data_IF_887947792347
#
_entry.id   IF_887947792347
#
_cell.length_a   1.000
_cell.length_b   1.000
_cell.length_c   1.000
_cell.angle_alpha   90.00
_cell.angle_beta   90.00
_cell.angle_gamma   90.00
#
_symmetry.space_group_name_H-M   'P 1'
#
loop_
_entity.id
_entity.type
_entity.pdbx_description
1 polymer ?
#
# COMPACT_ATOMS: atom_id res chain seq x y z
N UNK A 1 -11.32 -9.02 20.51
CA UNK A 1 -10.95 -7.23 19.87
C UNK A 1 -10.12 -6.75 20.76
N UNK A 2 -9.98 -6.31 21.95
CA UNK A 2 -9.16 -5.72 22.34
C UNK A 2 -7.29 -6.33 22.28
N UNK A 3 -7.20 -7.62 22.45
CA UNK A 3 -6.09 -8.29 22.54
C UNK A 3 -5.37 -8.21 21.21
N UNK A 4 -6.62 -7.92 19.97
CA UNK A 4 -5.91 -8.02 18.66
C UNK A 4 -5.07 -6.33 18.25
N UNK A 5 -5.70 -5.55 19.45
CA UNK A 5 -4.87 -3.91 19.30
C UNK A 5 -3.07 -3.86 19.67
N UNK A 6 -2.43 -4.87 20.47
CA UNK A 6 -1.26 -5.08 20.16
C UNK A 6 -0.77 -5.35 19.05
N UNK A 7 -1.07 -5.96 17.74
CA UNK A 7 -0.77 -5.77 16.96
C UNK A 7 -0.51 -4.81 16.21
N UNK A 8 -0.79 -3.62 16.51
CA UNK A 8 -0.58 -1.99 16.53
C UNK A 8 0.69 -1.85 16.76
N UNK A 9 1.07 -2.30 17.59
CA UNK A 9 2.76 -2.06 17.82
C UNK A 9 3.87 -2.56 16.56
N UNK A 10 3.92 -3.84 16.39
CA UNK A 10 4.55 -4.47 15.62
C UNK A 10 4.00 -3.40 13.73
N UNK A 11 2.89 -3.53 13.61
CA UNK A 11 2.29 -2.76 12.73
C UNK A 11 3.21 -1.22 12.44
N UNK A 12 3.06 -0.21 13.44
CA UNK A 12 3.62 1.04 13.28
C UNK A 12 5.06 0.66 13.64
N UNK A 13 6.17 0.16 14.37
CA UNK A 13 7.04 -0.36 14.30
C UNK A 13 7.69 -0.22 12.96
N UNK A 14 6.84 -1.21 11.81
CA UNK A 14 7.47 -1.82 10.51
C UNK A 14 7.05 -0.30 10.26
N UNK A 15 5.82 -0.35 10.18
CA UNK A 15 5.78 1.43 8.97
C UNK A 15 5.93 2.60 9.07
N UNK A 16 6.97 2.80 10.80
CA UNK A 16 7.73 4.18 10.36
C UNK A 16 9.15 3.17 9.87
N UNK A 17 9.80 2.10 9.87
CA UNK A 17 11.22 1.69 8.80
C UNK A 17 10.85 2.07 7.27
N UNK A 18 9.24 1.60 7.18
CA UNK A 18 8.87 1.53 5.98
C UNK A 18 8.90 2.88 5.19
N UNK A 19 8.42 3.52 6.28
CA UNK A 19 7.82 5.29 5.46
C UNK A 19 9.38 5.92 5.82
N UNK A 20 10.74 6.14 6.65
CA UNK A 20 11.60 6.18 6.14
C UNK A 20 12.87 5.91 5.00
N UNK A 21 12.45 4.58 4.61
CA UNK A 21 13.28 4.11 3.63
C UNK A 21 12.85 4.29 1.88
N UNK A 22 13.30 5.26 1.05
CA UNK A 22 12.76 5.15 0.51
C UNK A 22 12.48 4.12 -0.58
N UNK A 23 11.89 3.72 -1.16
CA UNK A 23 11.11 3.04 -2.26
C UNK A 23 10.61 1.70 -1.43
N UNK A 24 10.38 1.77 -0.02
CA UNK A 24 9.71 0.36 0.25
C UNK A 24 8.74 0.88 1.10
N UNK A 25 7.83 0.65 0.43
CA UNK A 25 6.34 0.83 0.67
C UNK A 25 5.81 -0.28 1.18
N UNK A 26 4.24 -0.30 1.61
CA UNK A 26 3.65 -1.61 2.13
C UNK A 26 3.36 -2.89 1.98
N UNK A 27 3.74 -3.05 0.48
CA UNK A 27 3.88 -3.96 0.03
C UNK A 27 4.96 -4.92 0.26
N UNK A 28 6.15 -4.05 -0.05
CA UNK A 28 7.48 -4.69 0.20
C UNK A 28 8.04 -4.81 1.58
N UNK A 29 7.19 -4.16 2.63
CA UNK A 29 7.46 -4.44 4.09
C UNK A 29 6.60 -5.66 4.27
N UNK A 30 5.04 -5.45 4.26
CA UNK A 30 4.54 -7.41 4.53
C UNK A 30 5.43 -8.33 3.64
N UNK A 31 6.29 -8.22 2.44
CA UNK A 31 6.61 -9.44 1.89
C UNK A 31 8.11 -10.03 2.56
N UNK A 32 8.66 -8.64 3.40
CA UNK A 32 9.81 -8.91 4.01
C UNK A 32 9.35 -9.65 5.21
N UNK A 33 8.17 -8.82 5.99
CA UNK A 33 7.26 -10.05 7.29
C UNK A 33 6.59 -11.07 6.80
N UNK A 34 6.60 -11.57 5.71
CA UNK A 34 5.77 -12.79 5.68
C UNK A 34 5.59 -14.07 6.63
N UNK A 35 6.97 -14.21 7.19
CA UNK A 35 7.42 -15.48 8.20
C UNK A 35 6.42 -15.15 8.98
N UNK A 36 6.63 -13.74 10.01
CA UNK A 36 5.19 -13.41 10.83
C UNK A 36 3.79 -13.38 10.30
N UNK A 37 4.00 -13.07 9.41
CA UNK A 37 2.30 -12.93 8.47
C UNK A 37 1.28 -14.00 8.68
N UNK A 38 2.15 -14.93 8.14
CA UNK A 38 1.36 -16.13 8.47
C UNK A 38 1.29 -16.85 10.01
N UNK A 39 1.87 -16.40 10.28
CA UNK A 39 1.24 -16.58 12.27
C UNK A 39 -0.19 -15.97 12.87
N UNK A 40 -0.17 -14.77 12.15
CA UNK A 40 -1.31 -14.47 12.25
C UNK A 40 -2.86 -15.08 12.51
N UNK A 41 -3.05 -14.62 12.72
CA UNK A 41 -5.13 -15.08 13.14
C UNK A 41 -5.60 -13.78 12.03
N UNK A 42 -6.48 -13.91 11.41
CA UNK A 42 -7.38 -13.42 10.50
C UNK A 42 -6.96 -11.27 11.16
N UNK A 43 -7.78 -11.32 12.05
CA UNK A 43 -8.14 -10.09 12.38
C UNK A 43 -6.90 -9.51 13.01
N UNK A 44 -5.81 -10.36 13.57
CA UNK A 44 -4.43 -9.89 14.13
C UNK A 44 -3.62 -9.35 12.73
N UNK A 45 -3.76 -10.11 11.57
CA UNK A 45 -2.97 -9.64 10.63
C UNK A 45 -3.57 -8.70 10.05
N UNK A 46 -5.20 -8.27 9.97
CA UNK A 46 -5.77 -6.84 9.68
C UNK A 46 -5.38 -5.99 10.05
N UNK A 47 -5.43 -5.75 11.77
CA UNK A 47 -4.83 -4.43 12.42
C UNK A 47 -3.42 -4.55 12.33
N UNK A 48 -2.56 -5.23 12.25
CA UNK A 48 -1.07 -5.23 11.64
C UNK A 48 -1.42 -4.59 9.86
N UNK A 49 -1.60 -4.95 9.74
CA UNK A 49 -1.81 -4.13 8.14
C UNK A 49 -2.56 -3.17 8.13
N UNK A 50 -3.41 -2.63 8.56
CA UNK A 50 -3.95 -1.27 8.99
C UNK A 50 -2.82 -0.24 9.52
N UNK A 51 -2.13 -0.69 10.77
CA UNK A 51 -1.27 -0.14 11.48
C UNK A 51 -0.14 0.35 10.46
N UNK A 52 0.38 -0.73 9.67
CA UNK A 52 1.92 -0.72 9.04
C UNK A 52 1.22 0.50 7.80
N UNK A 53 0.02 0.13 7.13
CA UNK A 53 -0.36 1.23 6.32
C UNK A 53 -0.66 2.78 6.46
N UNK A 54 -0.55 2.91 7.59
CA UNK A 54 -1.43 4.12 8.06
C UNK A 54 -0.21 4.73 8.31
N UNK A 55 0.81 4.29 9.59
CA UNK A 55 2.24 4.60 9.83
C UNK A 55 3.38 4.90 8.50
N UNK A 56 3.19 3.78 7.87
CA UNK A 56 4.31 4.13 6.40
C UNK A 56 3.89 5.69 5.93
N UNK A 57 2.51 5.92 5.41
CA UNK A 57 1.72 7.29 4.95
C UNK A 57 2.66 8.32 5.80
N UNK A 58 2.15 8.33 7.07
CA UNK A 58 2.47 9.68 8.07
C UNK A 58 4.21 9.80 7.67
N UNK A 59 4.74 8.59 7.89
CA UNK A 59 6.64 8.74 7.80
C UNK A 59 6.95 9.16 6.31
N UNK A 60 6.36 8.62 5.12
CA UNK A 60 6.37 9.03 4.18
C UNK A 60 6.43 10.06 3.65
N UNK A 61 5.57 11.21 4.24
CA UNK A 61 4.78 12.54 3.93
C UNK A 61 6.39 13.30 4.86
N UNK A 62 6.64 12.88 6.27
CA UNK A 62 7.72 13.41 6.55
C UNK A 62 9.47 13.68 5.60
N UNK A 63 9.32 12.21 5.08
CA UNK A 63 10.31 12.20 4.57
C UNK A 63 10.38 12.74 3.51
N UNK A 64 9.15 13.28 2.64
CA UNK A 64 9.06 13.75 1.08
C UNK A 64 9.22 15.13 1.81
N UNK A 65 9.04 15.80 2.87
CA UNK A 65 8.84 17.38 3.08
C UNK A 65 9.73 17.57 3.30
N UNK A 66 11.19 16.66 4.23
CA UNK A 66 12.31 16.81 4.97
C UNK A 66 13.33 16.58 3.53
N UNK A 67 13.46 15.71 2.92
CA UNK A 67 14.44 15.57 1.77
C UNK A 67 14.16 15.97 0.25
N UNK A 68 12.89 16.20 0.30
CA UNK A 68 12.35 16.33 -1.36
C UNK A 68 12.28 15.04 -2.24
N UNK A 69 12.53 13.50 -1.29
CA UNK A 69 12.37 12.39 -1.84
C UNK A 69 11.10 11.69 -1.57
N UNK A 70 10.57 11.45 -2.63
CA UNK A 70 9.17 10.86 -2.27
C UNK A 70 9.32 8.81 -1.28
N UNK A 71 8.81 9.09 0.03
CA UNK A 71 8.67 7.66 0.71
C UNK A 71 7.79 6.91 0.02
N UNK A 72 6.86 7.06 -0.54
CA UNK A 72 6.13 6.45 -1.49
C UNK A 72 5.63 7.26 -2.70
N UNK A 73 4.62 6.45 -4.05
CA UNK A 73 4.27 7.55 -4.96
C UNK A 73 3.53 8.30 -4.59
N UNK A 74 2.46 8.71 -3.52
CA UNK A 74 1.40 9.01 -3.01
C UNK A 74 1.92 10.33 -2.34
N UNK A 75 2.93 10.60 -2.32
CA UNK A 75 3.86 11.60 -1.25
C UNK A 75 4.28 12.78 -2.08
N UNK A 76 4.20 12.59 -3.69
CA UNK A 76 4.78 13.54 -4.04
C UNK A 76 3.97 14.86 -4.00
N UNK A 77 3.11 15.48 -3.59
CA UNK A 77 2.50 16.99 -3.39
C UNK A 77 3.80 17.39 -2.10
N UNK A 78 3.68 16.42 -1.41
CA UNK A 78 4.79 16.62 -0.07
C UNK A 78 6.42 16.80 -0.82
N UNK A 79 6.57 16.09 -1.19
CA UNK A 79 7.81 16.77 -2.46
C UNK A 79 7.75 18.00 -3.01
N UNK A 80 6.80 18.37 -3.61
CA UNK A 80 7.01 19.31 -4.13
C UNK A 80 6.61 21.06 -3.29
N UNK A 81 5.61 20.93 -2.55
CA UNK A 81 4.77 21.99 -1.34
C UNK A 81 5.14 21.75 0.10
N UNK A 82 5.45 20.85 0.79
CA UNK A 82 6.07 20.57 1.75
C UNK A 82 7.58 20.49 2.00
N UNK A 83 8.30 20.04 0.85
CA UNK A 83 10.04 20.48 0.70
C UNK A 83 10.05 21.60 0.54
N UNK A 84 9.18 22.43 0.13
CA UNK A 84 9.33 23.91 -0.48
C UNK A 84 8.99 24.75 0.91
N UNK A 85 8.12 24.30 1.47
CA UNK A 85 7.88 24.77 3.05
C UNK A 85 9.45 24.60 3.64
N UNK A 86 9.71 23.41 4.22
CA UNK A 86 10.79 22.98 4.61
C UNK A 86 12.17 23.90 4.21
N UNK A 87 12.45 24.51 2.98
CA UNK A 87 13.54 25.07 2.36
C UNK A 87 13.39 26.67 2.73
N UNK A 88 11.77 26.99 3.05
CA UNK A 88 11.76 28.37 3.59
C UNK A 88 11.79 28.53 5.27
N UNK A 89 11.85 27.85 5.99
CA UNK A 89 11.67 27.58 7.17
C UNK A 89 11.01 27.54 7.86
N UNK A 90 9.50 26.81 7.07
CA UNK A 90 8.22 26.30 7.70
C UNK A 90 8.49 25.26 7.94
N UNK A 91 9.50 24.81 7.70
CA UNK A 91 9.31 23.09 7.59
C UNK A 91 8.34 22.14 8.79
N UNK A 92 8.38 22.63 10.59
CA UNK A 92 7.71 22.76 11.63
C UNK A 92 5.75 22.54 10.85
N UNK A 93 5.43 23.61 9.99
CA UNK A 93 4.46 23.68 9.96
C UNK A 93 3.81 22.96 8.72
N UNK A 94 4.81 22.72 7.51
CA UNK A 94 4.50 21.41 6.58
C UNK A 94 4.49 20.11 7.36
N UNK A 95 5.44 19.61 8.11
CA UNK A 95 5.44 18.39 9.01
C UNK A 95 3.50 18.35 9.77
N UNK A 96 3.56 19.59 10.58
CA UNK A 96 2.10 19.47 11.45
C UNK A 96 1.45 19.64 10.20
N UNK A 97 0.99 20.46 9.34
CA UNK A 97 0.02 20.26 8.40
C UNK A 97 -0.04 18.69 7.61
N UNK A 98 0.30 17.96 7.47
CA UNK A 98 0.22 16.73 6.68
C UNK A 98 0.07 15.75 7.77
N UNK A 99 0.87 16.22 9.06
CA UNK A 99 0.32 14.75 9.90
C UNK A 99 -1.33 15.20 10.38
N UNK A 100 -1.56 16.24 10.61
CA UNK A 100 -2.82 16.66 11.39
C UNK A 100 -4.02 16.66 9.95
N UNK A 101 -3.68 16.55 8.66
CA UNK A 101 -4.28 16.51 7.76
C UNK A 101 -4.58 14.90 7.17
N UNK A 102 -3.43 14.22 7.40
CA UNK A 102 -3.51 12.60 7.46
C UNK A 102 -4.66 12.22 8.78
N UNK A 103 -4.33 12.65 9.82
CA UNK A 103 -5.55 12.20 10.89
C UNK A 103 -6.79 12.25 10.06
N UNK A 104 -7.20 13.60 10.27
CA UNK A 104 -8.56 14.11 9.75
C UNK A 104 -8.69 13.43 8.61
N UNK A 105 -8.25 13.28 7.67
CA UNK A 105 -8.59 12.59 6.60
C UNK A 105 -8.91 11.13 6.90
N UNK A 106 -8.16 10.72 7.87
CA UNK A 106 -8.35 9.00 7.97
C UNK A 106 -9.54 9.08 8.88
N UNK A 107 -9.81 10.07 9.87
CA UNK A 107 -11.23 10.40 10.90
C UNK A 107 -12.61 10.82 9.93
N UNK A 108 -12.21 11.69 9.05
CA UNK A 108 -13.16 12.21 7.96
C UNK A 108 -14.22 11.38 6.90
N UNK A 109 -13.17 10.61 6.43
CA UNK A 109 -13.20 8.95 5.54
C UNK A 109 -13.79 8.04 6.37
N UNK A 110 -13.79 7.75 7.63
CA UNK A 110 -14.28 6.78 8.47
C UNK A 110 -15.77 7.31 8.99
N UNK A 111 -15.92 8.63 8.82
CA UNK A 111 -17.24 9.38 9.37
C UNK A 111 -18.16 9.07 7.79
N UNK A 112 -17.77 9.28 6.66
CA UNK A 112 -18.17 9.33 5.39
C UNK A 112 -18.98 7.59 5.62
N UNK A 113 -17.61 6.68 5.93
CA UNK A 113 -18.05 5.42 5.36
C UNK A 113 -19.02 4.75 6.09
N UNK A 114 -19.43 5.13 7.41
CA UNK A 114 -20.60 5.46 8.61
C UNK A 114 -21.76 5.37 7.81
N UNK A 115 -21.64 6.88 7.12
CA UNK A 115 -23.08 7.39 6.81
C UNK A 115 -23.24 6.29 5.73
N UNK A 116 -22.20 5.98 4.85
CA UNK A 116 -23.00 4.85 3.64
C UNK A 116 -23.18 3.08 4.18
N UNK A 117 -22.45 3.15 5.30
CA UNK A 117 -22.59 1.65 5.76
C UNK A 117 -24.31 0.66 5.54
N UNK A 118 -25.21 1.54 5.40
CA UNK A 118 -26.93 1.17 5.01
C UNK A 118 -26.50 0.61 3.45
N UNK A 119 -26.13 1.57 2.82
CA UNK A 119 -25.94 1.14 1.52
C UNK A 119 -25.05 0.11 0.98
N UNK A 120 -23.96 0.16 1.48
CA UNK A 120 -23.01 -0.82 1.84
C UNK A 120 -23.54 -2.04 1.60
N UNK A 121 -24.54 -2.71 2.30
CA UNK A 121 -24.90 -3.65 3.21
C UNK A 121 -26.07 -4.01 1.83
N UNK A 122 -27.07 -3.32 1.35
CA UNK A 122 -27.61 -3.37 0.09
C UNK A 122 -26.68 -3.67 -0.72
N UNK A 123 -25.75 -3.50 -1.39
CA UNK A 123 -24.87 -4.01 -2.29
C UNK A 123 -24.45 -4.95 -1.96
N UNK A 124 -23.71 -5.23 -0.64
CA UNK A 124 -23.39 -6.54 -0.64
C UNK A 124 -24.59 -8.11 -0.95
N UNK A 125 -25.64 -7.44 -0.52
CA UNK A 125 -26.85 -8.44 -0.95
C UNK A 125 -26.92 -8.99 -2.06
N UNK A 126 -26.46 -7.47 -2.59
CA UNK A 126 -26.65 -7.79 -4.61
C UNK A 126 -25.48 -8.61 -5.39
N UNK A 127 -24.42 -8.91 -4.43
CA UNK A 127 -23.24 -9.34 -4.70
C UNK A 127 -23.20 -10.79 -4.34
N UNK A 128 -22.34 -11.45 -6.07
CA UNK A 128 -22.89 -12.96 -6.52
C UNK A 128 -21.24 -13.26 -7.39
N UNK A 129 -21.27 -14.09 -7.57
CA UNK A 129 -19.74 -14.66 -7.98
C UNK A 129 -19.74 -14.23 -9.35
N UNK A 130 -20.83 -14.16 -10.25
CA UNK A 130 -20.43 -13.35 -11.58
C UNK A 130 -20.48 -11.71 -11.52
N UNK A 131 -20.74 -10.71 -10.12
CA UNK A 131 -20.55 -9.71 -10.14
C UNK A 131 -19.07 -9.69 -9.76
N UNK A 132 -18.59 -10.43 -8.56
CA UNK A 132 -17.20 -10.57 -7.85
C UNK A 132 -16.31 -10.52 -9.51
N UNK A 133 -16.67 -11.64 -10.60
CA UNK A 133 -16.23 -12.21 -11.92
C UNK A 133 -15.70 -10.81 -12.37
N UNK A 134 -16.93 -9.94 -12.66
CA UNK A 134 -16.96 -9.05 -13.57
C UNK A 134 -16.09 -7.57 -12.91
N UNK A 135 -15.85 -7.49 -11.80
CA UNK A 135 -15.27 -6.61 -11.01
C UNK A 135 -13.82 -6.65 -11.06
N UNK A 136 -13.22 -7.97 -10.66
CA UNK A 136 -12.26 -8.61 -10.43
C UNK A 136 -11.55 -8.40 -11.75
N UNK A 137 -12.01 -8.64 -12.91
CA UNK A 137 -11.61 -8.66 -14.72
C UNK A 137 -11.07 -6.67 -14.29
N UNK A 138 -12.19 -5.66 -14.47
CA UNK A 138 -12.06 -4.84 -14.49
C UNK A 138 -11.58 -4.15 -13.49
N UNK A 139 -10.94 -4.46 -12.31
CA UNK A 139 -9.78 -4.14 -11.66
C UNK A 139 -8.71 -4.46 -12.50
N UNK A 140 -8.44 -5.46 -13.13
CA UNK A 140 -6.85 -6.13 -13.68
C UNK A 140 -7.09 -4.87 -15.13
N UNK A 141 -8.02 -4.47 -15.33
CA UNK A 141 -8.25 -3.60 -16.89
C UNK A 141 -7.66 -2.13 -16.65
N UNK A 142 -8.73 -1.68 -15.29
CA UNK A 142 -8.08 -0.64 -14.82
C UNK A 142 -6.68 -0.05 -14.14
N UNK A 143 -6.06 -1.51 -13.32
CA UNK A 143 -4.33 -1.67 -12.97
C UNK A 143 -3.53 -1.76 -14.23
N UNK A 144 -3.95 -2.62 -15.46
CA UNK A 144 -3.43 -2.06 -16.84
C UNK A 144 -3.47 -1.09 -17.62
N UNK A 145 -4.30 -0.54 -17.38
CA UNK A 145 -4.72 1.30 -17.91
C UNK A 145 -4.19 2.41 -17.85
N UNK A 146 -3.86 2.08 -15.82
CA UNK A 146 -2.96 3.16 -15.69
C UNK A 146 -1.45 3.28 -15.71
N UNK A 147 -1.24 2.90 -16.18
CA UNK A 147 0.53 2.49 -16.66
C UNK A 147 0.89 2.99 -17.66
N UNK A 148 2.15 3.65 -17.79
CA UNK A 148 2.01 4.58 -18.86
C UNK A 148 2.90 3.87 -19.99
N UNK A 149 2.92 2.52 -20.13
CA UNK A 149 3.46 1.89 -21.48
C UNK A 149 2.63 0.64 -21.40
N UNK A 150 1.09 1.22 -21.65
CA UNK A 150 0.41 -0.52 -22.03
C UNK A 150 0.45 -1.14 -22.38
N UNK A 151 1.14 -1.41 -23.68
CA UNK A 151 1.39 -2.54 -24.16
C UNK A 151 2.51 -3.29 -23.30
N UNK A 152 2.85 -2.67 -22.75
CA UNK A 152 4.31 -3.59 -21.38
C UNK A 152 3.47 -4.32 -20.38
N UNK A 153 2.20 -3.04 -19.39
CA UNK A 153 1.62 -3.32 -18.71
C UNK A 153 0.95 -5.07 -19.12
N UNK A 154 0.15 -4.93 -20.11
CA UNK A 154 -0.68 -6.08 -20.77
C UNK A 154 0.40 -7.29 -20.82
N UNK A 155 1.33 -7.24 -21.25
CA UNK A 155 2.71 -8.26 -21.19
C UNK A 155 2.80 -8.72 -20.09
N UNK A 156 2.84 -7.85 -18.92
CA UNK A 156 3.31 -8.00 -17.94
C UNK A 156 2.62 -8.93 -16.81
N UNK A 157 1.10 -8.28 -17.24
CA UNK A 157 -0.54 -8.75 -17.05
C UNK A 157 -0.28 -10.58 -17.05
N UNK A 158 -0.13 -10.90 -18.46
CA UNK A 158 -0.39 -12.10 -19.40
C UNK A 158 0.89 -12.89 -18.62
N UNK A 159 1.82 -12.51 -18.76
CA UNK A 159 3.03 -12.98 -17.55
C UNK A 159 2.87 -13.50 -16.08
N UNK A 160 2.00 -12.53 -15.42
CA UNK A 160 1.99 -12.88 -14.31
C UNK A 160 0.97 -14.02 -14.34
N UNK A 161 -0.27 -13.85 -14.97
CA UNK A 161 -1.40 -14.72 -14.55
C UNK A 161 -0.31 -16.13 -15.45
N UNK A 162 0.39 -16.13 -16.46
CA UNK A 162 0.59 -18.14 -16.50
C UNK A 162 1.45 -18.43 -15.49
N UNK A 163 2.49 -17.37 -15.31
CA UNK A 163 3.09 -17.60 -14.11
C UNK A 163 2.28 -18.51 -12.93
N UNK A 164 1.06 -17.89 -12.50
CA UNK A 164 0.08 -17.88 -11.04
C UNK A 164 -0.49 -19.90 -11.88
N UNK A 165 -0.87 -19.94 -13.13
CA UNK A 165 -0.95 -21.06 -13.60
C UNK A 165 0.15 -22.25 -13.50
N UNK A 166 1.50 -22.20 -13.14
CA UNK A 166 2.47 -23.54 -12.84
C UNK A 166 1.92 -23.94 -11.77
N UNK A 167 1.79 -25.41 -11.80
CA UNK A 167 2.01 -26.23 -10.63
C UNK A 167 0.13 -27.26 -11.13
N UNK A 168 0.03 -28.15 -10.47
CA UNK A 168 -0.89 -29.04 -10.27
C UNK A 168 -2.29 -28.49 -9.61
N UNK A 169 -3.49 -28.21 -10.27
CA UNK A 169 -4.66 -27.71 -9.61
C UNK A 169 -5.50 -28.97 -9.10
N UNK A 170 -5.29 -28.81 -7.61
CA UNK A 170 -5.82 -29.49 -6.48
C UNK A 170 -7.31 -29.68 -7.37
N UNK A 171 -8.24 -29.01 -8.10
CA UNK A 171 -9.93 -29.15 -8.33
C UNK A 171 -10.25 -30.15 -9.19
N UNK A 172 -9.11 -30.01 -10.53
CA UNK A 172 -9.12 -31.15 -11.60
C UNK A 172 -8.10 -32.26 -11.61
N UNK A 173 -6.90 -31.84 -11.05
CA UNK A 173 -5.83 -32.28 -10.91
C UNK A 173 -4.51 -32.34 -12.60
N UNK A 174 -5.18 -31.26 -12.82
CA UNK A 174 -4.55 -30.51 -14.03
C UNK A 174 -3.41 -29.78 -13.79
N UNK A 175 -2.33 -30.88 -14.27
CA UNK A 175 -0.94 -30.06 -14.37
C UNK A 175 -0.52 -29.46 -15.16
N UNK A 176 0.27 -28.09 -15.02
CA UNK A 176 0.29 -26.76 -16.20
C UNK A 176 1.84 -26.61 -15.81
N UNK A 177 3.09 -26.49 -16.98
CA UNK A 177 4.09 -26.18 -16.58
C UNK A 177 5.08 -26.62 -16.02
N UNK A 178 5.17 -28.24 -15.59
CA UNK A 178 5.39 -28.87 -14.12
C UNK A 178 6.57 -28.93 -14.62
N UNK A 179 6.71 -29.78 -16.10
CA UNK A 179 8.00 -29.96 -16.70
C UNK A 179 8.65 -32.06 -16.24
N UNK A 180 7.42 -32.44 -15.09
CA UNK A 180 7.50 -33.83 -14.04
C UNK A 180 9.12 -33.44 -13.40
N UNK A 181 8.53 -32.49 -12.61
CA UNK A 181 9.61 -32.12 -11.49
C UNK A 181 8.67 -31.90 -10.64
N UNK A 182 9.05 -32.40 -9.27
CA UNK A 182 7.93 -33.04 -7.79
C UNK A 182 7.83 -31.66 -7.79
N UNK A 183 8.91 -30.70 -7.09
CA UNK A 183 9.01 -29.29 -6.46
C UNK A 183 7.95 -28.20 -7.21
N UNK A 184 8.05 -28.59 -8.89
CA UNK A 184 6.59 -27.60 -9.47
C UNK A 184 5.19 -28.00 -9.10
N UNK A 185 5.43 -28.93 -8.95
CA UNK A 185 3.30 -29.61 -8.98
C UNK A 185 2.98 -28.52 -7.70
N UNK A 186 4.11 -28.22 -6.89
CA UNK A 186 3.14 -27.53 -5.68
C UNK A 186 2.97 -26.17 -6.53
N UNK A 187 3.14 -25.61 -7.71
CA UNK A 187 3.32 -24.44 -8.17
C UNK A 187 4.83 -23.44 -7.55
N UNK A 188 4.04 -22.41 -8.19
CA UNK A 188 5.70 -20.95 -7.76
C UNK A 188 5.39 -21.05 -6.77
N UNK A 189 6.19 -20.43 -5.65
CA UNK A 189 6.16 -20.01 -3.36
C UNK A 189 6.07 -18.86 -4.30
N UNK A 190 4.99 -17.67 -3.55
CA UNK A 190 4.61 -17.02 -4.10
C UNK A 190 5.64 -15.78 -3.33
N UNK A 191 6.18 -15.83 -2.14
CA UNK A 191 7.05 -15.12 -1.56
C UNK A 191 8.45 -15.12 -2.79
N UNK A 192 8.84 -16.43 -3.45
CA UNK A 192 9.66 -16.44 -4.13
C UNK A 192 9.49 -15.37 -5.36
N UNK A 193 8.24 -15.45 -5.70
CA UNK A 193 8.28 -14.76 -7.49
C UNK A 193 8.20 -13.05 -7.13
N UNK A 194 7.32 -13.18 -6.16
CA UNK A 194 7.20 -11.09 -5.25
C UNK A 194 8.49 -10.91 -5.01
N UNK A 195 9.49 -11.33 -4.15
CA UNK A 195 10.93 -11.11 -3.95
C UNK A 195 11.01 -11.01 -5.43
N UNK A 196 11.56 -11.76 -6.36
CA UNK A 196 12.25 -12.06 -7.72
C UNK A 196 11.58 -10.30 -8.45
N UNK A 197 10.78 -10.55 -8.66
CA UNK A 197 10.31 -9.48 -9.69
C UNK A 197 9.64 -8.45 -9.33
N UNK A 198 9.15 -7.71 -7.64
CA UNK A 198 8.75 -6.75 -7.05
C UNK A 198 10.01 -6.33 -6.69
N UNK A 199 10.17 -6.77 -5.34
CA UNK A 199 10.99 -6.49 -4.59
C UNK A 199 12.75 -6.15 -4.74
N UNK A 200 13.51 -7.07 -5.93
CA UNK A 200 14.45 -6.68 -6.38
C UNK A 200 14.80 -5.51 -7.53
N UNK A 201 13.52 -5.57 -8.35
CA UNK A 201 13.45 -4.40 -8.92
C UNK A 201 13.55 -3.10 -8.08
N UNK A 202 12.61 -3.06 -6.78
CA UNK A 202 12.20 -1.58 -5.95
C UNK A 202 13.85 -1.15 -5.38
N UNK A 203 14.79 -2.24 -4.81
CA UNK A 203 16.33 -2.42 -4.34
C UNK A 203 16.99 -1.84 -5.10
N UNK A 204 17.20 -2.33 -6.55
CA UNK A 204 18.15 -2.05 -7.53
C UNK A 204 18.15 -1.10 -8.14
N UNK A 205 16.47 -0.02 -7.94
CA UNK A 205 16.55 1.28 -8.94
C UNK A 205 17.62 1.95 -7.78
N UNK A 206 18.55 2.57 -9.13
CA UNK A 206 19.53 4.13 -8.33
C UNK A 206 18.60 5.05 -7.56
N UNK A 207 18.63 4.69 -6.26
CA UNK A 207 18.04 5.99 -5.39
C UNK A 207 19.35 7.14 -5.17
N UNK A 208 18.61 8.19 -5.63
CA UNK A 208 19.68 9.38 -5.37
C UNK A 208 19.03 10.07 -3.79
N UNK A 209 20.25 9.33 -3.03
CA UNK A 209 20.55 10.00 -1.82
C UNK A 209 20.80 11.48 -1.59
N UNK A 210 19.93 12.56 -1.46
CA UNK A 210 20.19 13.77 -1.44
C UNK A 210 21.55 13.95 -0.28
N UNK A 211 22.69 14.33 -0.75
CA UNK A 211 23.74 14.74 0.00
C UNK A 211 23.42 15.96 0.18
N UNK A 212 22.48 16.59 1.10
CA UNK A 212 22.16 18.05 1.40
C UNK A 212 23.10 18.18 2.56
N UNK A 213 23.57 19.44 2.95
CA UNK A 213 24.52 19.87 3.87
C UNK A 213 23.72 19.94 4.94
N UNK A 214 23.73 20.20 6.32
CA UNK A 214 23.25 19.84 8.13
C UNK A 214 21.62 20.80 7.75
N UNK A 215 21.25 20.21 7.47
CA UNK A 215 19.67 20.66 7.55
C UNK A 215 18.74 20.75 9.40
N UNK A 216 19.33 22.45 9.74
CA UNK A 216 18.44 22.12 11.56
C UNK A 216 17.29 22.13 11.23
N UNK A 217 16.57 21.28 11.54
CA UNK A 217 15.22 21.03 12.00
C UNK A 217 14.92 21.52 13.13
N UNK A 218 13.71 23.04 13.32
CA UNK A 218 13.52 23.33 14.29
C UNK A 218 11.81 22.73 14.46
N UNK A 219 11.88 21.92 15.66
CA UNK A 219 11.58 20.56 15.91
C UNK A 219 10.41 21.19 16.94
N UNK A 220 10.10 22.14 17.14
CA UNK A 220 8.75 22.31 18.06
C UNK A 220 7.53 22.60 17.74
N UNK A 221 7.05 21.73 18.00
CA UNK A 221 5.33 21.92 17.85
C UNK A 221 5.12 23.02 18.26
N UNK A 222 4.31 23.52 17.19
CA UNK A 222 3.89 25.42 17.53
C UNK A 222 1.93 25.40 17.35
N UNK A 223 1.54 25.18 18.96
CA UNK A 223 0.21 25.51 19.13
C UNK A 223 -0.10 26.51 17.89
N UNK A 224 0.35 27.57 17.06
CA UNK A 224 -0.19 28.43 15.45
C UNK A 224 -0.38 27.00 14.31
N UNK A 225 0.41 26.05 14.44
CA UNK A 225 0.14 25.15 13.71
C UNK A 225 -0.99 24.53 13.63
N UNK A 226 -1.86 24.49 14.91
CA UNK A 226 -3.18 23.79 14.71
C UNK A 226 -3.74 25.20 14.43
N UNK A 227 -4.21 26.44 14.63
CA UNK A 227 -4.96 27.46 14.74
C UNK A 227 -4.36 27.19 12.61
N UNK A 228 -3.20 27.49 12.32
CA UNK A 228 -3.71 27.34 10.76
C UNK A 228 -4.27 26.89 10.23
N UNK A 229 -3.91 24.93 10.80
CA UNK A 229 -4.93 24.03 9.98
C UNK A 229 -6.16 24.43 9.87
N UNK A 230 -7.05 25.28 10.87
CA UNK A 230 -8.45 25.03 11.18
C UNK A 230 -9.08 26.33 10.41
N UNK A 231 -8.12 26.88 10.40
CA UNK A 231 -8.06 28.28 9.22
C UNK A 231 -8.50 27.92 7.71
N UNK A 232 -7.78 27.16 7.30
CA UNK A 232 -7.75 26.07 6.08
C UNK A 232 -8.59 24.80 5.93
N UNK A 233 -9.10 24.20 6.85
CA UNK A 233 -10.06 23.01 6.80
C UNK A 233 -10.87 22.99 5.50
N UNK A 234 -11.08 24.03 5.13
CA UNK A 234 -11.99 23.42 3.89
C UNK A 234 -10.94 22.30 2.32
N UNK A 235 -9.54 23.21 2.94
CA UNK A 235 -8.88 22.16 1.98
C UNK A 235 -9.11 20.59 2.37
N UNK A 236 -9.20 20.36 3.97
CA UNK A 236 -9.09 18.75 4.23
C UNK A 236 -10.43 18.47 3.87
N UNK A 237 -11.50 19.31 3.92
CA UNK A 237 -12.70 18.53 3.26
C UNK A 237 -12.96 18.42 1.90
N UNK A 238 -11.80 18.86 0.84
CA UNK A 238 -11.92 18.64 -0.26
C UNK A 238 -10.89 17.26 -0.46
N UNK A 239 -10.52 17.45 0.29
CA UNK A 239 -9.05 16.20 0.26
C UNK A 239 -10.11 15.32 0.63
N UNK A 240 -10.79 14.87 1.71
CA UNK A 240 -11.44 13.79 2.43
C UNK A 240 -12.53 13.52 0.95
N UNK A 241 -12.74 14.56 0.28
CA UNK A 241 -13.90 13.76 -0.48
C UNK A 241 -13.25 13.08 -1.34
N UNK A 242 -12.44 13.84 -2.32
CA UNK A 242 -11.59 13.55 -3.40
C UNK A 242 -11.12 11.97 -2.90
N UNK A 243 -10.76 11.73 -2.10
CA UNK A 243 -9.83 11.15 -1.64
C UNK A 243 -10.86 9.81 -1.23
N UNK A 244 -11.95 9.55 -0.81
CA UNK A 244 -13.07 8.85 -1.18
C UNK A 244 -13.80 8.33 -2.03
N UNK A 245 -13.64 9.02 -2.86
CA UNK A 245 -14.48 8.88 -4.42
C UNK A 245 -13.23 8.17 -5.20
N UNK A 246 -11.77 8.79 -5.39
CA UNK A 246 -11.20 8.23 -6.20
C UNK A 246 -10.46 7.08 -5.37
N UNK A 247 -10.07 7.06 -3.98
CA UNK A 247 -9.67 6.21 -3.44
C UNK A 247 -10.12 4.23 -4.02
N UNK A 248 -11.53 4.28 -4.22
CA UNK A 248 -11.94 2.76 -5.20
C UNK A 248 -10.99 2.54 -6.20
N UNK A 249 -10.53 3.62 -7.02
CA UNK A 249 -9.32 3.49 -8.30
C UNK A 249 -8.75 2.18 -7.98
N UNK A 250 -8.47 1.23 -8.78
CA UNK A 250 -7.60 0.23 -8.92
C UNK A 250 -6.45 0.85 -8.91
N UNK A 251 -5.26 -0.02 -8.18
CA UNK A 251 -3.61 0.23 -8.45
C UNK A 251 -3.26 1.24 -8.13
N UNK A 252 -3.95 2.65 -8.34
CA UNK A 252 -3.58 3.54 -7.83
C UNK A 252 -4.21 4.57 -7.13
N UNK A 253 -5.64 4.48 -6.88
CA UNK A 253 -6.53 5.04 -6.06
C UNK A 253 -6.17 6.04 -4.67
N UNK A 254 -4.67 5.66 -4.11
CA UNK A 254 -4.04 6.86 -3.15
C UNK A 254 -2.95 8.00 -3.86
N UNK A 255 -2.20 7.05 -4.72
CA UNK A 255 -1.80 8.24 -6.02
C UNK A 255 -2.33 9.12 -6.77
N UNK A 256 -3.31 8.85 -7.02
CA UNK A 256 -4.41 9.63 -7.96
C UNK A 256 -5.15 10.92 -7.09
N UNK A 257 -5.76 10.26 -5.92
CA UNK A 257 -6.22 10.88 -5.11
C UNK A 257 -5.70 12.13 -4.52
N UNK A 258 -4.40 11.69 -3.87
CA UNK A 258 -3.33 13.01 -3.47
C UNK A 258 -3.11 14.01 -4.42
N UNK A 259 -2.37 13.28 -5.71
CA UNK A 259 -2.33 13.94 -7.21
C UNK A 259 -3.38 14.89 -7.58
N UNK A 260 -4.83 14.45 -7.41
CA UNK A 260 -5.79 15.21 -8.06
C UNK A 260 -6.19 16.15 -7.35
N UNK A 261 -5.98 15.89 -6.14
CA UNK A 261 -6.62 16.99 -4.98
C UNK A 261 -5.83 18.07 -4.64
N UNK A 262 -4.32 17.77 -4.92
CA UNK A 262 -3.05 18.71 -5.21
C UNK A 262 -3.09 19.64 -6.57
N UNK A 263 -3.86 19.11 -7.41
CA UNK A 263 -4.19 19.74 -9.04
C UNK A 263 -5.52 20.45 -8.77
N UNK A 264 -6.29 20.40 -7.83
CA UNK A 264 -7.78 21.05 -7.83
C UNK A 264 -7.06 22.24 -7.05
N UNK A 265 -6.92 21.81 -6.00
CA UNK A 265 -6.52 23.13 -4.92
C UNK A 265 -5.78 24.29 -5.14
N UNK A 266 -4.47 23.55 -6.25
CA UNK A 266 -3.10 24.46 -6.50
C UNK A 266 -4.29 25.30 -7.64
N UNK A 267 -5.19 24.88 -8.63
CA UNK A 267 -6.14 25.43 -9.64
C UNK A 267 -6.88 26.29 -9.07
N UNK A 268 -7.15 25.97 -7.52
CA UNK A 268 -8.43 27.12 -6.61
C UNK A 268 -7.46 28.04 -6.27
N UNK A 269 -5.81 27.83 -5.75
CA UNK A 269 -5.44 28.77 -5.07
C UNK A 269 -5.19 30.05 -6.26
N UNK A 270 -4.48 29.14 -7.61
CA UNK A 270 -3.91 30.27 -8.27
C UNK A 270 -4.95 31.08 -9.23
N UNK A 271 -6.17 30.49 -9.41
CA UNK A 271 -7.63 31.25 -9.23
C UNK A 271 -7.78 32.47 -8.55
N UNK A 272 -7.45 32.47 -7.44
CA UNK A 272 -7.43 33.77 -6.14
C UNK A 272 -5.93 34.31 -6.58
N UNK A 273 -5.51 34.40 -6.90
CA UNK A 273 -4.27 34.85 -7.14
C UNK A 273 -3.63 34.49 -5.92
N UNK A 274 -3.90 33.02 -5.04
CA UNK A 274 -3.04 32.97 -3.91
C UNK A 274 -1.89 31.93 -3.92
N UNK A 275 -1.78 31.08 -4.70
CA UNK A 275 -0.96 30.35 -5.10
C UNK A 275 0.75 31.09 -5.07
N UNK A 276 1.31 30.37 -4.07
CA UNK A 276 3.09 30.39 -4.32
C UNK A 276 3.29 28.93 -4.12
N UNK A 277 5.05 28.86 -4.39
CA UNK A 277 4.98 27.74 -4.24
C UNK A 277 5.67 27.44 -2.80
N UNK A 278 5.39 26.06 -2.06
CA UNK A 278 5.14 25.77 -0.45
C UNK A 278 4.13 26.32 0.41
N UNK A 279 2.76 26.30 -1.16
CA UNK A 279 1.16 26.38 -0.50
C UNK A 279 0.83 25.30 0.52
N UNK A 280 0.43 25.68 1.57
CA UNK A 280 -0.12 24.95 2.41
C UNK A 280 -1.14 23.97 2.39
N UNK A 281 -2.18 24.88 1.60
CA UNK A 281 -3.63 24.54 1.46
C UNK A 281 -3.24 23.42 0.47
N UNK A 282 -2.29 23.18 -0.57
CA UNK A 282 -2.67 22.01 -1.26
C UNK A 282 -1.83 21.00 -0.90
N UNK A 283 -0.69 20.99 0.04
CA UNK A 283 -0.16 20.54 0.78
C UNK A 283 -1.05 19.33 1.84
N UNK A 284 -2.14 20.24 2.18
CA UNK A 284 -2.95 19.66 3.24
C UNK A 284 -3.93 18.73 2.45
N UNK A 285 -4.37 19.77 1.40
CA UNK A 285 -5.71 19.03 0.61
C UNK A 285 -5.03 17.59 0.26
N UNK A 286 -3.85 17.04 -0.09
CA UNK A 286 -3.37 16.29 -0.68
C UNK A 286 -3.31 15.29 0.27
N UNK A 287 -2.64 15.75 1.21
CA UNK A 287 -2.44 14.62 2.45
C UNK A 287 -3.58 13.70 3.31
N UNK A 288 -4.23 14.96 3.47
CA UNK A 288 -6.08 14.37 3.32
C UNK A 288 -6.70 13.50 2.53
N UNK A 289 -6.55 13.62 1.36
CA UNK A 289 -6.85 12.86 0.55
C UNK A 289 -6.09 11.55 0.09
N UNK A 290 -4.58 11.53 0.23
CA UNK A 290 -4.21 10.07 0.83
C UNK A 290 -4.39 9.26 1.40
N UNK A 291 -4.73 9.48 2.83
CA UNK A 291 -4.88 8.87 4.14
C UNK A 291 -6.76 8.81 3.71
N UNK A 292 -7.52 9.60 3.46
CA UNK A 292 -8.82 9.12 3.29
C UNK A 292 -9.06 7.88 1.83
N UNK A 293 -8.16 7.96 0.85
CA UNK A 293 -7.88 7.16 0.10
C UNK A 293 -7.60 5.26 0.32
N UNK A 294 -6.48 5.48 1.28
CA UNK A 294 -6.25 4.71 1.68
C UNK A 294 -7.06 3.56 2.98
N UNK A 295 -7.97 4.47 3.53
CA UNK A 295 -8.77 3.33 3.96
C UNK A 295 -10.02 3.17 3.20
N UNK A 296 -10.38 3.98 2.18
CA UNK A 296 -11.44 3.86 0.77
C UNK A 296 -10.78 2.63 0.54
N UNK A 297 -9.98 2.61 -0.41
CA UNK A 297 -9.05 1.25 -1.14
C UNK A 297 -9.20 -0.21 -0.25
N UNK A 298 -8.73 -0.37 1.06
CA UNK A 298 -9.85 -1.30 1.68
C UNK A 298 -11.33 -1.77 1.53
N UNK A 299 -11.94 -1.19 1.54
CA UNK A 299 -13.41 -1.35 1.55
C UNK A 299 -13.99 -2.49 0.82
N UNK A 300 -13.18 -2.29 -0.31
CA UNK A 300 -13.84 -3.94 -1.45
C UNK A 300 -13.09 -5.08 -0.84
N UNK A 301 -12.21 -5.26 -0.22
CA UNK A 301 -11.38 -6.01 0.09
C UNK A 301 -12.45 -6.47 1.04
N UNK A 302 -12.23 -5.87 2.15
CA UNK A 302 -12.97 -6.29 3.40
C UNK A 302 -14.37 -6.68 3.42
N UNK A 303 -15.56 -5.94 2.45
CA UNK A 303 -16.62 -5.97 2.17
C UNK A 303 -17.04 -7.19 1.49
N UNK A 304 -15.95 -7.30 -0.13
CA UNK A 304 -16.38 -8.06 -1.29
C UNK A 304 -15.11 -9.11 -1.56
N UNK A 305 -14.30 -9.38 -0.71
CA UNK A 305 -13.19 -9.82 -0.99
C UNK A 305 -12.02 -9.41 -2.15
N UNK A 306 -12.21 -8.13 -2.31
CA UNK A 306 -11.83 -7.42 -3.70
C UNK A 306 -10.58 -6.78 -3.76
N UNK A 307 -9.36 -7.35 -4.00
CA UNK A 307 -8.46 -6.74 -3.59
C UNK A 307 -8.15 -5.44 -4.61
N UNK A 308 -7.92 -4.07 -4.27
CA UNK A 308 -7.79 -3.27 -5.13
C UNK A 308 -6.10 -2.80 -5.54
N UNK A 309 -5.12 -3.03 -4.26
CA UNK A 309 -3.79 -2.90 -4.87
C UNK A 309 -3.32 -4.22 -4.08
N UNK A 310 -1.52 -4.31 -4.46
CA UNK A 310 -1.07 -5.34 -4.29
C UNK A 310 -0.52 -6.03 -2.99
N UNK A 311 -0.69 -4.99 -2.09
CA UNK A 311 -0.63 -5.50 -0.63
C UNK A 311 -2.14 -6.11 -0.08
N UNK A 312 -2.84 -5.37 -0.64
CA UNK A 312 -4.29 -6.18 -0.35
C UNK A 312 -4.50 -7.50 -1.12
N UNK A 313 -3.89 -7.98 -2.24
CA UNK A 313 -4.25 -9.07 -2.77
C UNK A 313 -3.21 -9.95 -1.98
N UNK A 314 -1.87 -9.65 -1.65
CA UNK A 314 -0.95 -10.52 -0.88
C UNK A 314 -1.95 -10.87 0.99
N UNK A 315 -2.39 -9.42 0.90
CA UNK A 315 -3.40 -9.59 2.53
C UNK A 315 -4.34 -11.05 2.36
N UNK A 316 -5.14 -10.73 1.06
CA UNK A 316 -6.01 -11.46 0.86
C UNK A 316 -5.89 -13.24 0.43
N UNK A 317 -4.53 -13.29 0.29
CA UNK A 317 -4.06 -14.60 0.17
C UNK A 317 -3.58 -15.42 1.16
N UNK A 318 -3.04 -14.51 1.70
CA UNK A 318 -2.61 -15.12 3.32
C UNK A 318 -4.04 -15.21 4.21
N UNK A 319 -4.76 -14.30 3.91
CA UNK A 319 -6.20 -14.82 5.16
C UNK A 319 -6.36 -16.20 3.92
N UNK A 320 -6.61 -16.50 2.90
CA UNK A 320 -7.34 -17.67 2.58
C UNK A 320 -6.40 -18.74 2.30
N UNK A 321 -4.95 -18.81 2.66
CA UNK A 321 -4.00 -19.98 3.12
C UNK A 321 -4.41 -20.15 4.69
N UNK A 322 -5.00 -18.98 5.46
CA UNK A 322 -5.39 -19.37 6.91
C UNK A 322 -6.74 -20.12 6.92
N UNK A 323 -7.46 -20.38 5.84
CA UNK A 323 -9.00 -20.70 5.35
C UNK A 323 -9.85 -19.26 5.77
N UNK A 324 -9.32 -18.40 5.99
CA UNK A 324 -10.41 -16.95 6.21
C UNK A 324 -11.22 -16.08 4.52
N UNK A 325 -12.25 -16.56 4.07
CA UNK A 325 -12.60 -16.01 3.19
C UNK A 325 -12.74 -14.57 3.63
N UNK A 326 -12.18 -13.78 2.94
CA UNK A 326 -12.75 -12.31 3.02
C UNK A 326 -14.33 -12.04 1.98
N UNK A 327 -15.09 -10.99 2.83
CA UNK A 327 -16.42 -11.01 1.75
C UNK A 327 -17.86 -12.20 2.22
N UNK A 328 -17.32 -13.24 2.84
CA UNK A 328 -17.94 -13.77 3.38
C UNK A 328 -17.88 -14.01 4.75
N UNK A 329 -17.08 -13.77 5.67
CA UNK A 329 -16.99 -13.71 6.60
C UNK A 329 -16.71 -12.57 7.68
N UNK A 330 -16.84 -11.54 6.89
CA UNK A 330 -17.02 -9.96 7.42
C UNK A 330 -18.80 -9.37 6.56
N UNK A 331 -19.08 -8.75 7.51
CA UNK A 331 -20.19 -7.93 7.75
C UNK A 331 -20.11 -6.65 7.43
N UNK A 332 -20.19 -5.43 6.61
CA UNK A 332 -20.17 -4.42 7.10
C UNK A 332 -20.30 -3.69 8.46
N UNK A 333 -21.13 -4.36 9.30
CA UNK A 333 -21.38 -4.27 10.87
C UNK A 333 -20.14 -4.33 11.01
N UNK A 334 -19.76 -5.57 11.35
CA UNK A 334 -18.53 -6.21 11.98
C UNK A 334 -17.31 -5.59 11.68
N UNK A 335 -17.07 -5.07 10.16
CA UNK A 335 -15.95 -4.53 9.51
C UNK A 335 -15.63 -3.33 10.83
N UNK A 336 -16.98 -2.29 10.75
CA UNK A 336 -16.93 -0.70 11.38
C UNK A 336 -16.74 -0.93 12.69
N UNK A 337 -17.18 -2.14 13.40
CA UNK A 337 -17.46 -1.80 14.89
C UNK A 337 -15.52 -2.17 15.13
N UNK A 338 -15.25 -3.50 14.62
CA UNK A 338 -13.39 -4.15 14.89
C UNK A 338 -12.29 -2.76 14.01
N UNK A 339 -12.79 -2.47 13.27
CA UNK A 339 -11.60 -1.99 12.17
C UNK A 339 -11.37 -0.12 12.98
N UNK A 340 -12.64 0.15 12.55
CA UNK A 340 -13.05 1.75 13.06
C UNK A 340 -11.78 2.08 14.41
N UNK A 341 -12.17 1.33 15.34
CA UNK A 341 -11.14 1.12 16.57
C UNK A 341 -9.49 1.15 16.00
N UNK A 342 -9.23 0.29 15.50
CA UNK A 342 -7.50 0.05 15.06
C UNK A 342 -7.03 1.47 14.23
N UNK A 343 -8.00 1.60 13.35
CA UNK A 343 -7.98 2.53 12.53
C UNK A 343 -7.47 4.00 13.37
N UNK A 344 -8.86 4.50 14.53
CA UNK A 344 -8.25 5.73 15.47
C UNK A 344 -6.98 5.54 16.13
N UNK A 345 -7.22 4.79 16.27
CA UNK A 345 -5.74 4.44 17.47
C UNK A 345 -4.67 4.23 16.39
N UNK A 346 -4.29 3.86 15.65
CA UNK A 346 -2.96 3.77 14.57
C UNK A 346 -2.98 5.43 14.32
N UNK A 347 -3.87 5.54 13.72
CA UNK A 347 -4.24 7.09 12.99
C UNK A 347 -3.76 8.42 14.47
N UNK A 348 -4.19 7.97 15.59
CA UNK A 348 -3.31 8.57 16.84
C UNK A 348 -1.96 8.15 17.43
N UNK A 349 -1.86 7.40 16.84
CA UNK A 349 -0.46 6.80 17.64
C UNK A 349 0.70 7.55 16.43
N UNK A 350 0.02 7.20 14.86
CA UNK A 350 0.73 7.61 14.07
C UNK A 350 1.25 9.44 14.47
N UNK A 351 0.24 9.96 14.37
CA UNK A 351 0.14 11.19 14.73
C UNK A 351 0.91 11.76 16.00
N UNK A 352 0.71 11.17 17.08
CA UNK A 352 2.09 11.74 17.89
C UNK A 352 3.48 10.87 17.51
N UNK A 353 3.77 10.10 17.19
CA UNK A 353 4.82 9.50 17.01
C UNK A 353 5.58 10.15 15.51
N UNK A 354 4.87 10.78 14.53
CA UNK A 354 5.48 11.41 13.07
C UNK A 354 6.21 12.89 13.90
N UNK A 355 5.92 13.57 14.87
CA UNK A 355 6.76 14.75 15.45
C UNK A 355 8.13 14.54 15.87
N UNK A 356 8.42 13.61 16.71
CA UNK A 356 9.21 13.41 17.62
C UNK A 356 9.92 12.65 16.82
N UNK A 357 9.85 12.04 15.56
CA UNK A 357 10.43 10.97 14.81
C UNK A 357 10.90 11.90 13.27
N UNK A 358 10.27 13.03 12.86
CA UNK A 358 10.59 14.03 12.37
C UNK A 358 12.26 14.91 12.41
N UNK A 359 12.68 14.47 14.00
CA UNK A 359 14.24 14.91 14.26
C UNK A 359 15.02 13.79 13.62
N UNK A 360 14.64 12.75 14.03
CA UNK A 360 15.60 11.80 14.05
C UNK A 360 15.60 11.09 12.18
N UNK A 361 14.48 11.63 11.66
CA UNK A 361 14.60 11.51 10.06
C UNK A 361 16.21 11.73 9.50
N UNK A 362 16.38 13.29 9.58
CA UNK A 362 17.77 13.66 9.53
C UNK A 362 18.89 12.87 9.41
N UNK A 363 19.25 11.92 10.96
CA UNK A 363 20.06 11.57 11.04
C UNK A 363 20.17 9.91 10.50
N UNK A 364 18.79 9.32 10.08
CA UNK A 364 18.85 8.19 9.54
C UNK A 364 19.38 8.29 7.88
N UNK A 365 19.18 9.70 7.59
CA UNK A 365 19.84 10.20 5.72
C UNK A 365 21.48 10.35 5.97
N UNK A 366 22.32 9.94 7.05
CA UNK A 366 23.61 10.35 6.93
C UNK A 366 23.83 8.35 7.13
N UNK A 367 23.18 7.82 6.99
CA UNK A 367 23.80 6.40 6.95
C UNK A 367 23.34 6.15 5.43
N UNK A 368 24.64 5.32 4.93
CA UNK A 368 24.89 5.08 3.65
C UNK A 368 23.79 4.32 3.11
N UNK A 369 23.14 4.45 1.71
CA UNK A 369 22.16 3.84 1.16
C UNK A 369 22.43 2.26 1.24
N UNK A 370 24.08 1.90 0.92
CA UNK A 370 24.06 0.71 0.49
C UNK A 370 23.82 -0.58 1.85
N UNK A 371 23.94 0.18 2.81
CA UNK A 371 24.02 -0.43 4.47
C UNK A 371 22.44 -0.86 4.52
N UNK A 372 20.94 0.01 3.77
CA UNK A 372 19.53 0.04 3.92
C UNK A 372 19.57 -1.53 3.07
N UNK A 373 20.23 -1.00 1.69
CA UNK A 373 20.23 -1.93 0.59
C UNK A 373 20.42 -3.50 1.59
N UNK A 374 21.66 -3.33 2.04
CA UNK A 374 22.62 -4.83 2.55
C UNK A 374 21.13 -5.27 3.48
N UNK A 375 20.72 -5.01 4.67
CA UNK A 375 19.66 -5.01 5.48
C UNK A 375 18.58 -5.87 4.65
N UNK A 376 17.88 -4.84 3.85
CA UNK A 376 16.38 -5.13 3.22
C UNK A 376 17.50 -6.73 2.45
N UNK A 377 18.63 -7.05 1.75
CA UNK A 377 18.51 -8.00 1.06
C UNK A 377 18.98 -9.52 2.16
N UNK A 378 19.59 -9.31 3.55
CA UNK A 378 19.89 -10.14 4.45
C UNK A 378 18.14 -10.43 5.15
N UNK A 379 16.86 -9.62 5.24
CA UNK A 379 15.93 -10.26 5.54
C UNK A 379 15.30 -10.55 4.31
N UNK A 380 15.69 -10.34 3.56
CA UNK A 380 14.58 -11.05 2.04
C UNK A 380 14.96 -12.44 2.13
N UNK A 381 16.45 -12.85 2.25
CA UNK A 381 16.68 -13.78 2.63
C UNK A 381 16.94 -14.62 3.32
N UNK A 382 16.69 -14.49 4.53
CA UNK A 382 15.96 -14.86 5.88
C UNK A 382 14.51 -15.28 5.52
N UNK A 383 14.22 -14.31 5.13
CA UNK A 383 11.91 -14.49 4.90
C UNK A 383 12.30 -15.78 3.72
N UNK A 384 12.74 -15.80 2.71
CA UNK A 384 12.94 -16.67 1.81
C UNK A 384 12.84 -18.25 2.04
N UNK A 385 14.18 -18.29 3.41
CA UNK A 385 14.78 -19.66 3.96
C UNK A 385 13.41 -19.87 5.05
N UNK A 386 13.15 -18.87 5.75
CA UNK A 386 11.87 -19.94 7.11
C UNK A 386 10.75 -19.93 6.24
N UNK A 387 10.34 -19.05 5.38
CA UNK A 387 9.25 -19.85 4.77
C UNK A 387 9.05 -21.52 4.22
N UNK A 388 10.65 -21.07 3.18
CA UNK A 388 10.87 -22.74 2.32
C UNK A 388 11.05 -23.58 3.83
N UNK A 389 11.28 -23.63 4.66
CA UNK A 389 11.55 -24.36 5.92
C UNK A 389 10.21 -25.13 6.42
N UNK A 390 9.32 -24.25 6.09
CA UNK A 390 7.97 -24.17 7.55
C UNK A 390 8.03 -24.96 6.08
N UNK A 391 7.60 -25.25 5.21
CA UNK A 391 7.43 -26.20 3.78
C UNK A 391 8.07 -26.89 3.59
N UNK A 392 9.10 -27.53 4.10
CA UNK A 392 10.13 -28.49 3.84
C UNK A 392 10.78 -28.55 2.36
N UNK A 393 10.48 -26.77 1.93
CA UNK A 393 11.32 -27.28 0.42
C UNK A 393 12.13 -25.63 0.53
N UNK A 394 12.83 -25.29 1.45
CA UNK A 394 13.82 -23.81 1.60
C UNK A 394 14.23 -23.75 0.15
N UNK A 395 15.21 -25.00 -0.59
CA UNK A 395 15.96 -25.33 -1.52
C UNK A 395 15.34 -24.86 -2.67
N UNK A 396 14.13 -25.09 -2.81
CA UNK A 396 13.27 -24.87 -4.31
C UNK A 396 12.81 -22.98 -3.92
N UNK A 397 12.32 -22.67 -2.49
CA UNK A 397 12.22 -21.29 -2.93
C UNK A 397 13.46 -20.41 -2.66
N UNK A 398 14.50 -20.82 -2.85
CA UNK A 398 15.95 -19.73 -3.14
C UNK A 398 16.18 -20.33 -4.24
N UNK A 399 15.76 -20.99 -5.15
CA UNK A 399 16.14 -21.53 -6.05
C UNK A 399 15.10 -20.36 -7.55
N UNK A 400 13.70 -20.54 -6.85
CA UNK A 400 13.15 -19.82 -7.61
C UNK A 400 13.45 -18.81 -7.92
N UNK A 401 13.67 -18.22 -6.58
CA UNK A 401 14.17 -16.88 -6.41
C UNK A 401 15.79 -16.26 -6.79
N UNK A 402 16.28 -17.08 -7.43
CA UNK A 402 17.80 -16.72 -8.08
C UNK A 402 17.79 -16.87 -9.43
N UNK A 403 17.05 -17.68 -9.67
CA UNK A 403 16.22 -18.04 -10.98
C UNK A 403 15.61 -16.51 -11.38
N UNK A 404 14.32 -16.24 -10.78
CA UNK A 404 14.32 -15.27 -11.30
C UNK A 404 14.33 -13.62 -10.83
N UNK A 405 15.10 -13.59 -9.88
CA UNK A 405 16.26 -12.19 -9.79
C UNK A 405 16.79 -11.53 -10.72
N UNK A 406 17.39 -11.90 -11.57
CA UNK A 406 18.29 -11.40 -12.54
C UNK A 406 17.01 -10.49 -13.37
N UNK A 407 15.75 -11.49 -14.01
CA UNK A 407 14.71 -10.82 -14.15
C UNK A 407 13.83 -9.69 -14.13
N UNK A 408 13.86 -9.82 -13.15
CA UNK A 408 13.54 -8.28 -11.67
C UNK A 408 14.08 -7.38 -12.13
N UNK A 409 15.73 -7.91 -12.05
CA UNK A 409 16.46 -6.43 -11.92
C UNK A 409 16.42 -5.81 -13.31
N UNK A 410 16.47 -6.49 -14.52
CA UNK A 410 16.51 -6.27 -15.79
C UNK A 410 14.75 -5.81 -15.89
N UNK A 411 14.15 -5.63 -15.38
CA UNK A 411 12.43 -5.19 -15.29
C UNK A 411 12.43 -3.77 -14.40
N UNK A 412 13.60 -3.62 -13.79
CA UNK A 412 13.50 -2.39 -12.49
C UNK A 412 13.41 -0.91 -13.40
N UNK A 413 12.90 -1.08 -14.78
CA UNK A 413 13.03 0.45 -15.11
C UNK A 413 11.44 0.52 -15.80
N UNK A 414 10.63 -0.78 -15.61
CA UNK A 414 9.20 -0.60 -15.75
C UNK A 414 8.47 -0.97 -14.50
N UNK A 415 7.44 -0.68 -14.25
CA UNK A 415 6.19 -0.56 -13.30
C UNK A 415 5.61 -2.26 -13.02
N UNK A 416 6.60 -2.90 -12.42
CA UNK A 416 5.87 -4.36 -12.29
C UNK A 416 4.65 -4.61 -11.81
N UNK A 417 4.20 -3.92 -11.05
CA UNK A 417 2.39 -4.05 -10.44
C UNK A 417 1.39 -5.25 -11.45
N UNK A 418 1.48 -5.00 -12.67
CA UNK A 418 0.44 -5.44 -13.27
C UNK A 418 1.08 -7.05 -13.27
N UNK A 419 2.14 -7.34 -13.46
CA UNK A 419 2.44 -8.94 -13.30
C UNK A 419 2.47 -9.69 -11.95
N UNK A 420 2.81 -8.73 -10.80
CA UNK A 420 2.67 -8.87 -9.47
C UNK A 420 1.20 -9.68 -9.03
N UNK A 421 0.08 -8.52 -9.19
CA UNK A 421 -1.26 -8.54 -9.39
C UNK A 421 -1.73 -9.57 -9.88
N UNK A 422 -1.26 -9.64 -10.79
CA UNK A 422 -2.18 -10.69 -11.89
C UNK A 422 -1.60 -12.15 -11.68
N UNK A 423 -0.49 -12.37 -11.08
CA UNK A 423 0.06 -13.67 -10.34
C UNK A 423 -0.67 -13.66 -9.03
N UNK A 424 -0.79 -12.78 -8.19
CA UNK A 424 -1.24 -13.14 -6.91
C UNK A 424 -2.79 -13.63 -7.12
N UNK A 425 -3.63 -13.26 -8.00
CA UNK A 425 -5.11 -13.27 -8.12
C UNK A 425 -4.95 -14.09 -9.15
N UNK A 426 -4.54 -14.49 -9.80
CA UNK A 426 -4.56 -15.75 -11.26
C UNK A 426 -5.62 -16.81 -11.22
N UNK A 427 -4.64 -17.67 -9.80
CA UNK A 427 -5.76 -18.94 -9.53
C UNK A 427 -7.07 -18.58 -9.55
N UNK A 428 -7.17 -17.37 -9.15
CA UNK A 428 -9.01 -17.16 -8.66
C UNK A 428 -9.16 -16.41 -9.95
N UNK A 429 -8.88 -16.00 -10.66
CA UNK A 429 -9.26 -15.20 -12.37
C UNK A 429 -9.73 -16.62 -13.03
N UNK A 430 -8.94 -17.51 -12.57
CA UNK A 430 -9.29 -19.02 -13.75
C UNK A 430 -10.43 -19.46 -13.07
N UNK A 431 -10.65 -19.43 -11.57
CA UNK A 431 -11.86 -20.30 -10.81
C UNK A 431 -12.95 -19.59 -11.26
N UNK A 432 -12.98 -18.00 -11.30
CA UNK A 432 -13.90 -17.15 -12.14
C UNK A 432 -14.13 -17.61 -13.29
N UNK A 433 -13.10 -17.41 -14.13
CA UNK A 433 -13.42 -17.68 -15.75
C UNK A 433 -14.53 -19.50 -15.62
N UNK A 434 -13.68 -20.31 -15.34
CA UNK A 434 -14.34 -21.41 -15.36
C UNK A 434 -16.06 -21.60 -15.17
N UNK A 435 -15.93 -20.88 -13.56
CA UNK A 435 -17.17 -20.69 -13.46
C UNK A 435 -18.32 -19.76 -14.40
N UNK A 436 -17.50 -19.10 -14.94
CA UNK A 436 -18.91 -18.67 -15.31
C UNK A 436 -19.02 -19.04 -17.01
N UNK A 437 -17.94 -19.53 -17.49
CA UNK A 437 -17.93 -20.47 -19.10
C UNK A 437 -19.00 -21.45 -18.49
N UNK A 438 -18.90 -22.09 -17.36
CA UNK A 438 -19.98 -23.47 -17.00
C UNK A 438 -21.93 -22.50 -16.35
N UNK A 439 -21.74 -21.76 -16.19
CA UNK A 439 -23.37 -20.74 -16.21
C UNK A 439 -23.97 -20.50 -17.68
N UNK A 440 -22.80 -20.13 -18.66
CA UNK A 440 -23.30 -19.34 -20.46
C UNK A 440 -23.09 -20.20 -21.06
N UNK A 441 -22.89 -22.02 -21.27
CA UNK A 441 -22.67 -23.06 -21.44
C UNK A 441 -23.15 -23.94 -21.33
#
# INVERSE_FOLDING_TARGET
>A
MVENLIYIIPGVTVGIIAGFIPGVGVFTSMMLMLPFLYSLEPYQLLTFYIALASTTQYIGSITATVFGLPGESSSLPAVKEGHALFQQGQGSIAISGSAIGSFLGSLLVLALVAFFIPTLSQIYQLYNTKIMALVMMLVVVLIVASQKQIGVAILMAVVGYYLSQVGCREADGVCFMTFNNPDLTTGLPLISVVAALYVVPQITRPTEWYKNKSIKLETNFELHALKKYFKHFGASLRGTVIGFVVGFLPGTGTVVSSNLSYSIEKWWQTKKGKYKLGNYQSLVSAETANNAAAFTVLLPLVVFGIPLIPSEALLYDIQMSNGFVMGENFTPKIFFENLALVLVVTNFIALIVAWPLAKYVVYIQKLPAKLFKILIWLVLIWALYTVGEKNFQEAYYLIVFFVLAPVGYLLRKFDTMPLIFTFIIGERLLYIFNTMKALYL
#
